data_IF_313227113799
#
_entry.id   IF_313227113799
#
_cell.length_a   1.000
_cell.length_b   1.000
_cell.length_c   1.000
_cell.angle_alpha   90.00
_cell.angle_beta   90.00
_cell.angle_gamma   90.00
#
_symmetry.space_group_name_H-M   'P 1'
#
loop_
_entity.id
_entity.type
_entity.pdbx_description
1 polymer ?
#
# COMPACT_ATOMS: atom_id res chain seq x y z
N UNK A 1 -20.59 -8.08 31.56
CA UNK A 1 -19.80 -7.44 30.53
C UNK A 1 -19.20 -6.64 31.75
N UNK A 2 -18.02 -6.64 32.00
CA UNK A 2 -17.40 -5.33 33.22
C UNK A 2 -17.06 -4.10 32.99
N UNK A 3 -17.41 -3.57 33.94
CA UNK A 3 -17.09 -1.65 33.34
C UNK A 3 -15.57 -1.12 33.94
N UNK A 4 -14.90 -2.43 33.81
CA UNK A 4 -13.61 -2.47 34.08
C UNK A 4 -13.36 -0.57 33.53
N UNK A 5 -12.88 0.36 34.40
CA UNK A 5 -11.94 1.61 33.93
C UNK A 5 -10.64 1.08 34.07
N UNK A 6 -10.23 1.18 33.50
CA UNK A 6 -8.36 1.23 33.12
C UNK A 6 -7.70 2.86 33.81
N UNK A 7 -6.82 2.75 34.46
CA UNK A 7 -6.25 4.03 34.40
C UNK A 7 -5.24 4.48 33.62
N UNK A 8 -4.89 5.99 33.18
CA UNK A 8 -4.22 6.62 31.92
C UNK A 8 -3.18 6.13 32.10
N UNK A 9 -2.81 6.38 32.89
CA UNK A 9 -1.59 6.05 33.32
C UNK A 9 -0.75 4.50 33.02
N UNK A 10 -1.68 3.46 32.87
CA UNK A 10 -1.37 2.15 32.59
C UNK A 10 -1.95 1.61 30.93
N UNK A 11 -2.31 3.32 30.72
CA UNK A 11 -2.34 2.87 28.98
C UNK A 11 -1.38 3.04 28.47
N UNK A 12 -0.58 2.41 27.63
CA UNK A 12 0.74 2.99 26.67
C UNK A 12 -0.35 2.72 25.29
N UNK A 13 -0.13 3.89 24.30
CA UNK A 13 -0.82 3.78 22.97
C UNK A 13 0.22 3.16 22.20
N UNK A 14 -0.08 1.95 21.61
CA UNK A 14 1.07 1.14 21.06
C UNK A 14 0.63 0.91 19.55
N UNK A 15 0.39 1.90 18.86
CA UNK A 15 -0.27 1.88 18.00
C UNK A 15 -1.15 3.07 16.68
N UNK A 16 -0.04 4.28 17.61
CA UNK A 16 0.01 5.21 17.28
C UNK A 16 1.28 6.59 17.17
N UNK A 17 1.96 5.74 16.60
CA UNK A 17 3.55 6.82 16.53
C UNK A 17 3.17 7.64 15.16
N UNK A 18 3.44 8.58 15.26
CA UNK A 18 3.13 9.64 13.80
C UNK A 18 3.28 9.59 12.06
N UNK A 19 4.26 7.87 12.13
CA UNK A 19 4.93 7.33 10.48
C UNK A 19 5.21 6.03 10.94
N UNK A 20 3.74 5.55 11.59
CA UNK A 20 3.70 4.12 11.78
C UNK A 20 3.38 3.10 10.26
N UNK A 21 2.96 3.91 9.27
CA UNK A 21 2.42 3.65 8.47
C UNK A 21 3.19 4.35 7.18
N UNK A 22 4.47 3.97 7.13
CA UNK A 22 4.63 5.38 6.17
C UNK A 22 4.33 5.38 4.77
N UNK A 23 4.26 6.42 4.14
CA UNK A 23 3.97 6.67 2.34
C UNK A 23 5.73 5.67 1.41
N UNK A 24 4.73 5.17 1.16
CA UNK A 24 5.67 4.88 0.01
C UNK A 24 5.79 5.39 -1.40
N UNK A 25 6.84 6.15 -1.53
CA UNK A 25 6.84 6.98 -3.03
C UNK A 25 7.49 6.54 -3.84
N UNK A 26 7.15 6.38 -5.48
CA UNK A 26 7.98 5.84 -6.57
C UNK A 26 8.12 4.35 -6.27
N UNK A 27 7.50 3.53 -6.34
CA UNK A 27 7.81 2.26 -6.12
C UNK A 27 8.50 1.28 -6.68
N UNK A 28 9.51 0.61 -6.44
CA UNK A 28 9.96 -0.18 -7.17
C UNK A 28 9.11 -1.43 -8.50
N UNK A 29 9.29 -1.00 -9.40
CA UNK A 29 8.48 -2.00 -10.15
C UNK A 29 8.85 -3.36 -10.78
N UNK A 30 8.26 -4.42 -10.58
CA UNK A 30 9.09 -5.10 -10.61
C UNK A 30 8.36 -5.96 -12.03
N UNK A 31 8.73 -6.20 -13.06
CA UNK A 31 8.18 -7.10 -14.26
C UNK A 31 7.87 -8.60 -13.71
N UNK A 32 7.83 -9.13 -14.37
CA UNK A 32 7.59 -11.13 -14.67
C UNK A 32 8.32 -11.61 -13.79
N UNK A 33 9.43 -11.04 -15.05
CA UNK A 33 10.88 -12.27 -15.06
C UNK A 33 11.74 -11.90 -14.12
N UNK A 34 11.77 -10.43 -13.27
CA UNK A 34 12.37 -10.20 -12.36
C UNK A 34 11.79 -10.40 -10.81
N UNK A 35 10.93 -10.65 -11.01
CA UNK A 35 9.68 -10.84 -9.89
C UNK A 35 9.98 -12.54 -9.69
N UNK A 36 9.95 -13.56 -11.25
CA UNK A 36 10.31 -15.05 -10.99
C UNK A 36 11.56 -15.23 -10.24
N UNK A 37 12.38 -14.23 -10.75
CA UNK A 37 13.83 -14.56 -10.15
C UNK A 37 13.67 -14.12 -8.56
N UNK A 38 13.23 -13.42 -8.42
CA UNK A 38 13.46 -12.91 -6.60
C UNK A 38 12.25 -14.09 -5.87
N UNK A 39 11.34 -14.44 -6.36
CA UNK A 39 11.14 -15.62 -5.80
C UNK A 39 11.75 -17.44 -6.27
N UNK A 40 12.65 -17.32 -6.36
CA UNK A 40 13.62 -18.14 -7.02
C UNK A 40 14.39 -18.46 -5.59
N UNK A 41 14.81 -17.34 -4.97
CA UNK A 41 15.35 -17.27 -3.76
C UNK A 41 15.17 -18.68 -2.70
N UNK A 42 15.64 -18.76 -1.64
CA UNK A 42 15.79 -19.45 -0.54
C UNK A 42 14.77 -19.21 0.75
N UNK A 43 14.70 -17.79 0.44
CA UNK A 43 13.39 -17.13 1.24
C UNK A 43 11.86 -17.20 0.89
N UNK A 44 10.88 -16.91 1.67
CA UNK A 44 9.51 -16.48 1.02
C UNK A 44 9.35 -16.19 0.11
N UNK A 45 8.57 -16.68 -0.56
CA UNK A 45 8.27 -15.96 -2.04
C UNK A 45 7.67 -14.49 -1.50
N UNK A 46 8.12 -13.03 -3.19
CA UNK A 46 7.62 -11.80 -2.34
C UNK A 46 5.80 -12.06 -3.14
N UNK A 47 5.50 -12.53 -4.34
CA UNK A 47 4.13 -12.66 -4.34
C UNK A 47 3.77 -13.64 -5.09
N UNK A 48 2.86 -14.36 -4.68
CA UNK A 48 2.24 -15.70 -5.64
C UNK A 48 1.26 -15.87 -6.49
N UNK A 49 0.94 -16.20 -6.81
CA UNK A 49 -0.49 -16.06 -8.14
C UNK A 49 -1.95 -16.15 -7.75
N UNK A 50 -1.74 -16.52 -5.57
CA UNK A 50 -3.05 -16.42 -4.66
C UNK A 50 -3.37 -14.88 -4.13
N UNK A 51 -2.28 -14.46 -4.10
CA UNK A 51 -2.09 -13.23 -3.50
C UNK A 51 -2.89 -12.23 -4.23
N UNK A 52 -3.83 -11.42 -3.27
CA UNK A 52 -4.93 -9.96 -3.63
C UNK A 52 -3.49 -9.36 -3.78
N UNK A 53 -4.31 -8.50 -5.01
CA UNK A 53 -3.76 -7.03 -6.00
C UNK A 53 -4.81 -6.12 -6.43
N UNK A 54 -4.61 -5.15 -6.19
CA UNK A 54 -5.10 -4.22 -6.79
C UNK A 54 -4.40 -3.52 -8.09
N UNK A 55 -5.57 -4.03 -9.09
CA UNK A 55 -5.42 -3.80 -10.42
C UNK A 55 -5.44 -2.18 -10.86
N UNK A 56 -4.74 -1.73 -11.06
CA UNK A 56 -5.28 -0.30 -11.67
C UNK A 56 -4.88 -0.25 -13.00
N UNK A 57 -5.11 0.48 -14.37
CA UNK A 57 -5.17 0.96 -15.42
C UNK A 57 -5.36 2.35 -16.22
N UNK A 58 -4.62 2.67 -16.55
CA UNK A 58 -4.10 4.48 -16.89
C UNK A 58 -3.59 4.42 -18.10
N UNK A 59 -4.39 4.85 -19.33
CA UNK A 59 -3.41 5.22 -20.46
C UNK A 59 -2.59 4.28 -21.32
N UNK A 60 -3.46 3.25 -20.98
CA UNK A 60 -3.09 1.62 -21.63
C UNK A 60 -2.10 0.93 -20.69
N UNK A 61 -1.67 1.69 -19.83
CA UNK A 61 -0.64 0.96 -18.79
C UNK A 61 -1.26 0.43 -17.45
N UNK A 62 -0.54 -0.79 -17.35
CA UNK A 62 -1.34 -1.56 -16.06
C UNK A 62 -0.28 -1.98 -15.02
N UNK A 63 -0.67 -1.80 -13.81
CA UNK A 63 0.28 -2.20 -12.82
C UNK A 63 -0.77 -2.60 -11.58
N UNK A 64 -0.14 -3.42 -11.15
CA UNK A 64 -0.95 -4.53 -9.66
C UNK A 64 0.18 -3.61 -8.45
N UNK A 65 -0.91 -3.59 -7.35
CA UNK A 65 -0.08 -3.30 -6.29
C UNK A 65 -0.70 -4.27 -5.35
N UNK A 66 -0.07 -4.98 -4.89
CA UNK A 66 -0.18 -6.59 -3.31
C UNK A 66 -0.53 -5.86 -2.15
N UNK A 67 -1.64 -6.38 -1.95
CA UNK A 67 -2.77 -6.04 -0.47
C UNK A 67 -1.21 -5.93 0.80
N UNK A 68 -0.42 -7.05 0.64
CA UNK A 68 0.83 -6.96 1.93
C UNK A 68 1.61 -6.06 1.68
N UNK A 69 2.05 -5.53 0.46
CA UNK A 69 2.68 -3.82 0.55
C UNK A 69 1.32 -2.69 0.75
N UNK A 70 0.63 -2.86 0.39
CA UNK A 70 -0.69 -2.15 1.04
C UNK A 70 -0.89 -1.90 2.22
N UNK A 71 -1.05 -3.14 3.06
CA UNK A 71 -1.43 -3.09 4.85
C UNK A 71 -0.15 -2.09 5.29
N UNK A 72 1.25 -2.29 4.77
CA UNK A 72 2.00 -1.64 5.31
C UNK A 72 2.15 -0.12 5.41
N UNK A 73 2.14 0.30 3.92
CA UNK A 73 2.32 1.05 3.37
C UNK A 73 0.69 2.04 3.72
N UNK A 74 -0.31 1.78 3.71
CA UNK A 74 -1.90 2.20 3.06
C UNK A 74 -1.70 3.16 2.01
N UNK A 75 -0.95 4.22 1.74
CA UNK A 75 -1.01 4.78 0.70
C UNK A 75 0.31 4.74 -0.24
N UNK A 76 0.42 4.61 -1.56
CA UNK A 76 1.43 4.36 -2.26
C UNK A 76 1.11 5.64 -3.55
N UNK A 77 1.92 6.60 -3.58
CA UNK A 77 2.51 7.68 -4.45
C UNK A 77 3.24 6.89 -5.58
N UNK A 78 3.01 6.90 -6.83
CA UNK A 78 3.18 6.54 -8.15
C UNK A 78 2.90 7.11 -9.13
N UNK A 79 3.43 6.88 -10.46
CA UNK A 79 3.30 7.58 -11.72
C UNK A 79 2.62 6.31 -12.81
N UNK A 80 2.02 6.22 -13.27
CA UNK A 80 1.13 5.51 -14.01
C UNK A 80 0.78 5.98 -15.76
N UNK A 81 1.41 5.29 -16.85
CA UNK A 81 0.77 5.76 -17.58
C UNK A 81 0.86 7.57 -17.93
N UNK A 82 1.95 8.13 -17.46
CA UNK A 82 2.32 9.43 -17.56
C UNK A 82 1.46 10.33 -16.14
N UNK A 83 0.65 10.11 -15.99
CA UNK A 83 -0.48 10.24 -14.73
C UNK A 83 0.47 10.32 -13.28
N UNK A 84 0.38 11.20 -12.33
CA UNK A 84 0.88 11.12 -10.92
C UNK A 84 -0.17 10.44 -10.17
N UNK A 85 -0.60 9.30 -9.43
CA UNK A 85 -1.49 8.71 -8.63
C UNK A 85 -1.45 8.45 -7.74
N UNK A 86 -2.41 8.08 -6.30
CA UNK A 86 -2.00 8.00 -5.28
C UNK A 86 -3.31 6.59 -5.05
N UNK A 87 -2.60 5.48 -5.01
CA UNK A 87 -3.48 4.39 -4.07
C UNK A 87 -3.41 4.04 -2.78
N UNK A 88 -5.02 4.57 -2.11
CA UNK A 88 -5.31 4.26 -0.99
C UNK A 88 -5.91 2.87 -0.72
N UNK A 89 -5.49 2.20 0.40
CA UNK A 89 -5.55 1.08 1.08
C UNK A 89 -6.25 0.99 2.40
N UNK A 90 -7.68 0.98 2.93
CA UNK A 90 -7.28 1.22 4.34
C UNK A 90 -8.09 -0.33 4.78
N UNK A 91 -7.15 -1.08 5.36
CA UNK A 91 -7.02 -2.40 5.91
C UNK A 91 -8.36 -2.74 6.83
N UNK A 92 -8.75 -1.81 7.80
CA UNK A 92 -9.75 -2.43 8.88
C UNK A 92 -11.19 -2.48 8.04
N UNK A 93 -11.60 -1.47 7.14
CA UNK A 93 -12.48 -1.73 6.27
C UNK A 93 -12.69 -2.19 5.36
N UNK A 94 -11.29 -2.65 4.57
CA UNK A 94 -11.62 -3.11 3.36
C UNK A 94 -11.72 -1.70 2.11
N UNK A 95 -11.76 -0.66 2.13
CA UNK A 95 -11.98 0.37 1.64
C UNK A 95 -10.38 0.58 0.62
N UNK A 96 -11.10 1.11 -0.84
CA UNK A 96 -10.02 1.62 -1.89
C UNK A 96 -10.65 2.48 -2.50
N UNK A 97 -9.45 3.21 -2.78
CA UNK A 97 -9.49 4.36 -3.62
C UNK A 97 -8.28 4.59 -4.27
N UNK A 98 -8.28 5.31 -5.66
CA UNK A 98 -7.15 5.62 -6.34
C UNK A 98 -7.82 6.87 -6.73
N UNK A 99 -6.84 8.27 -6.62
CA UNK A 99 -6.75 9.50 -6.82
C UNK A 99 -5.60 9.75 -7.53
N UNK A 100 -5.93 10.97 -8.76
CA UNK A 100 -5.24 11.62 -9.50
C UNK A 100 -4.61 12.60 -8.60
N UNK A 101 -3.22 12.80 -8.86
CA UNK A 101 -2.24 13.90 -7.44
C UNK A 101 -2.14 15.16 -8.33
N UNK A 102 -3.18 15.64 -9.01
CA UNK A 102 -2.53 17.04 -9.44
C UNK A 102 -3.91 17.92 -8.88
N UNK A 103 -3.47 18.85 -8.30
CA UNK A 103 -4.52 19.71 -8.20
C UNK A 103 -4.36 21.13 -8.55
N UNK A 104 -5.07 21.77 -9.40
CA UNK A 104 -4.89 22.90 -10.73
C UNK A 104 -4.22 23.16 -11.50
N UNK A 105 -3.91 21.37 -12.17
CA UNK A 105 -3.01 21.11 -12.90
C UNK A 105 -1.47 21.23 -12.19
N UNK A 106 -1.21 21.01 -11.57
CA UNK A 106 0.44 21.06 -10.36
C UNK A 106 0.31 19.17 -9.74
N UNK A 107 1.38 18.66 -9.82
CA UNK A 107 1.55 17.45 -9.09
C UNK A 107 1.86 18.22 -7.50
N UNK A 108 0.65 17.41 -6.17
CA UNK A 108 0.71 17.08 -5.44
C UNK A 108 2.07 16.26 -4.98
#
# INVERSE_FOLDING_TARGET
MSNAQLASETTIPVMQHRDMSPVLHNPEIYDVAALAESNSGPRNKFIVSKDLVVGVTINGESRAYPLHVLNVHEIVNDTLGDTPITVYWNWPSGHIAVFERTIEGSEV
#
